data_IF_603537416273
#
_entry.id   IF_603537416273
#
_cell.length_a   1.000
_cell.length_b   1.000
_cell.length_c   1.000
_cell.angle_alpha   90.00
_cell.angle_beta   90.00
_cell.angle_gamma   90.00
#
_symmetry.space_group_name_H-M   'P 1'
#
loop_
_entity.id
_entity.type
_entity.pdbx_description
1 polymer ?
#
# COMPACT_ATOMS: atom_id res chain seq x y z
N UNK A 1 17.29 4.94 1.21
CA UNK A 1 17.33 5.73 0.14
C UNK A 1 16.81 4.57 -0.80
N UNK A 2 15.98 4.98 -1.63
CA UNK A 2 15.62 3.57 -3.08
C UNK A 2 16.99 3.19 -4.04
N UNK A 3 16.58 2.29 -4.95
CA UNK A 3 17.49 2.14 -5.82
C UNK A 3 16.44 2.00 -7.06
N UNK A 4 16.82 2.38 -8.01
CA UNK A 4 16.21 2.55 -9.52
C UNK A 4 16.30 0.98 -10.03
N UNK A 5 15.07 0.78 -10.77
CA UNK A 5 14.83 -0.64 -11.07
C UNK A 5 15.74 -1.28 -12.26
N UNK A 6 16.57 -0.52 -12.59
CA UNK A 6 17.93 -1.07 -14.09
C UNK A 6 18.78 -1.06 -13.23
N UNK A 7 18.76 -0.48 -11.46
CA UNK A 7 20.01 -1.37 -10.88
C UNK A 7 20.10 -2.22 -9.39
N UNK A 8 19.31 -3.10 -9.97
CA UNK A 8 18.67 -4.10 -8.57
C UNK A 8 19.66 -4.87 -8.45
N UNK A 9 19.61 -5.75 -9.91
CA UNK A 9 20.75 -6.46 -9.79
C UNK A 9 21.90 -6.56 -9.26
N UNK A 10 22.53 -5.18 -9.75
CA UNK A 10 23.93 -4.61 -9.05
C UNK A 10 23.94 -4.32 -7.68
N UNK A 11 22.67 -3.78 -6.78
CA UNK A 11 22.28 -3.38 -5.48
C UNK A 11 22.28 -4.95 -4.85
N UNK A 12 21.55 -6.33 -5.17
CA UNK A 12 21.62 -7.56 -4.48
C UNK A 12 23.00 -8.10 -4.47
N UNK A 13 24.12 -8.04 -5.60
CA UNK A 13 25.37 -8.84 -5.96
C UNK A 13 26.11 -7.61 -4.76
N UNK A 14 25.88 -6.25 -4.44
CA UNK A 14 26.74 -5.78 -3.41
C UNK A 14 26.27 -6.54 -1.82
N UNK A 15 25.11 -6.57 -2.06
CA UNK A 15 24.38 -7.05 -0.30
C UNK A 15 24.92 -8.32 -0.10
N UNK A 16 24.76 -9.52 -1.27
CA UNK A 16 25.58 -10.30 -1.37
C UNK A 16 27.04 -10.98 -0.69
N UNK A 17 28.20 -9.98 -1.44
CA UNK A 17 29.43 -9.65 -1.40
C UNK A 17 29.52 -9.36 0.27
N UNK A 18 28.22 -8.27 1.01
CA UNK A 18 28.50 -8.28 2.52
C UNK A 18 28.09 -9.00 2.94
N UNK A 19 27.47 -10.28 3.38
CA UNK A 19 26.89 -11.29 3.79
C UNK A 19 25.92 -10.84 4.21
N UNK A 20 25.00 -9.61 3.65
CA UNK A 20 23.73 -9.37 4.54
C UNK A 20 22.51 -10.02 3.74
N UNK A 21 22.63 -11.21 4.36
CA UNK A 21 21.16 -12.20 4.09
C UNK A 21 21.21 -12.80 5.34
N UNK A 22 20.00 -12.33 6.54
CA UNK A 22 19.93 -12.78 7.59
C UNK A 22 19.17 -13.57 7.56
N UNK A 23 18.35 -14.63 6.62
CA UNK A 23 17.47 -15.82 6.73
C UNK A 23 18.27 -17.03 5.65
N UNK A 24 19.63 -16.86 5.28
CA UNK A 24 20.17 -17.42 4.50
C UNK A 24 19.58 -18.24 3.01
N UNK A 25 18.73 -17.20 2.72
CA UNK A 25 18.00 -17.68 1.22
C UNK A 25 19.47 -17.67 0.47
N UNK A 26 19.10 -18.95 -0.47
CA UNK A 26 19.85 -19.49 -1.31
C UNK A 26 20.33 -18.75 -2.56
N UNK A 27 21.40 -18.82 -3.12
CA UNK A 27 21.58 -17.44 -4.12
C UNK A 27 20.25 -17.78 -5.33
N UNK A 28 20.34 -19.45 -5.94
CA UNK A 28 19.69 -19.29 -7.06
C UNK A 28 18.24 -18.26 -6.62
N UNK A 29 17.58 -18.90 -5.37
CA UNK A 29 15.89 -18.18 -5.30
C UNK A 29 15.87 -16.73 -5.36
N UNK A 30 17.09 -16.37 -4.83
CA UNK A 30 17.05 -14.16 -4.58
C UNK A 30 17.23 -14.27 -6.14
N UNK A 31 17.76 -15.00 -7.11
CA UNK A 31 17.57 -13.83 -8.64
C UNK A 31 16.45 -14.60 -9.55
N UNK A 32 15.81 -15.63 -8.74
CA UNK A 32 14.20 -16.01 -9.11
C UNK A 32 13.08 -15.15 -8.82
N UNK A 33 12.98 -14.52 -7.74
CA UNK A 33 12.44 -13.37 -7.50
C UNK A 33 12.14 -12.26 -7.95
N UNK A 34 10.73 -11.84 -8.26
CA UNK A 34 11.00 -10.21 -8.75
C UNK A 34 10.93 -9.43 -7.03
N UNK A 35 11.49 -7.91 -7.32
CA UNK A 35 11.56 -7.24 -5.46
C UNK A 35 10.18 -6.51 -6.17
N UNK A 36 9.12 -6.18 -4.91
CA UNK A 36 8.70 -4.95 -4.60
C UNK A 36 9.55 -3.95 -3.77
N UNK A 37 10.04 -3.22 -5.08
CA UNK A 37 10.71 -1.64 -4.72
C UNK A 37 10.02 -0.74 -3.71
N UNK A 38 8.44 -0.66 -4.16
CA UNK A 38 7.84 0.41 -3.15
C UNK A 38 7.44 -0.29 -1.32
N UNK A 39 8.01 -1.22 -1.13
CA UNK A 39 7.91 -1.87 0.51
C UNK A 39 9.12 -2.94 0.59
N UNK A 40 9.32 -1.92 2.27
CA UNK A 40 10.30 -3.00 2.43
C UNK A 40 10.19 -3.21 3.95
N UNK A 41 10.78 -4.32 4.77
CA UNK A 41 10.41 -5.00 6.06
C UNK A 41 12.30 -4.67 6.82
N UNK A 42 12.04 -3.80 8.02
CA UNK A 42 12.82 -3.64 8.45
C UNK A 42 13.40 -5.23 9.18
N UNK A 43 14.84 -5.58 9.38
CA UNK A 43 14.90 -7.03 10.10
C UNK A 43 16.38 -6.58 11.38
N UNK A 44 15.84 -6.68 11.89
CA UNK A 44 16.19 -6.90 13.24
C UNK A 44 17.27 -8.32 14.03
N UNK A 45 18.94 -7.53 13.86
CA UNK A 45 19.22 -8.75 14.22
C UNK A 45 20.54 -8.72 15.56
N UNK A 46 20.20 -9.25 16.45
CA UNK A 46 20.80 -9.24 17.79
C UNK A 46 21.45 -9.98 18.24
N UNK A 47 22.85 -9.61 18.67
CA UNK A 47 24.19 -10.94 19.73
C UNK A 47 23.76 -10.18 20.86
N UNK A 48 23.78 -11.29 21.73
CA UNK A 48 24.08 -10.92 22.96
C UNK A 48 25.36 -11.42 23.44
N UNK A 49 26.01 -10.75 24.76
CA UNK A 49 27.27 -12.00 25.06
C UNK A 49 26.88 -12.68 26.83
N UNK A 50 26.75 -13.37 26.38
CA UNK A 50 26.42 -14.85 27.24
C UNK A 50 27.78 -14.36 28.70
N UNK A 51 27.04 -15.36 29.96
CA UNK A 51 28.23 -15.10 30.80
C UNK A 51 29.39 -15.92 30.89
N UNK A 52 29.63 -16.75 29.37
CA UNK A 52 30.95 -17.24 28.83
C UNK A 52 31.57 -15.97 28.51
N UNK A 53 31.43 -14.94 27.74
CA UNK A 53 31.89 -14.21 27.19
C UNK A 53 31.75 -14.24 25.43
N UNK A 54 31.32 -15.54 25.55
CA UNK A 54 30.80 -15.45 24.04
C UNK A 54 30.00 -14.80 23.47
N UNK A 55 29.45 -14.65 22.42
CA UNK A 55 28.66 -13.65 21.73
C UNK A 55 27.52 -14.56 21.08
N UNK A 56 26.55 -14.56 21.27
CA UNK A 56 25.02 -15.51 21.28
C UNK A 56 24.22 -14.95 19.78
N UNK A 57 23.85 -15.40 18.71
CA UNK A 57 23.10 -14.15 18.12
C UNK A 57 21.67 -15.17 18.35
N UNK A 58 20.76 -13.88 18.24
CA UNK A 58 19.51 -14.15 18.56
C UNK A 58 18.52 -14.24 17.37
N UNK A 59 17.37 -14.91 17.53
CA UNK A 59 16.98 -15.21 15.90
C UNK A 59 16.55 -14.00 15.40
N UNK A 60 16.57 -13.46 14.03
CA UNK A 60 16.46 -12.14 13.52
C UNK A 60 14.74 -12.07 13.22
N UNK A 61 14.03 -11.49 13.75
CA UNK A 61 12.76 -10.15 13.79
C UNK A 61 12.46 -9.09 12.77
N UNK A 62 11.25 -9.20 12.40
CA UNK A 62 10.87 -8.47 11.28
C UNK A 62 9.69 -7.74 11.54
N UNK A 63 10.06 -6.54 10.90
CA UNK A 63 8.65 -5.16 10.92
C UNK A 63 7.71 -5.40 10.04
N UNK A 64 6.47 -5.26 10.42
CA UNK A 64 5.34 -4.61 9.50
C UNK A 64 6.28 -4.27 8.32
N UNK A 65 5.54 -4.19 7.45
CA UNK A 65 5.64 -3.59 6.18
C UNK A 65 5.76 -2.21 5.86
N UNK A 66 6.92 -1.52 5.80
CA UNK A 66 6.91 0.04 5.56
C UNK A 66 6.27 0.58 4.13
N UNK A 67 5.85 1.30 3.28
CA UNK A 67 5.47 1.72 2.06
C UNK A 67 5.74 2.72 2.08
N UNK A 68 6.24 2.78 0.38
CA UNK A 68 6.99 4.51 -0.09
C UNK A 68 5.07 5.24 -0.28
N UNK A 69 5.61 6.20 -0.03
CA UNK A 69 3.66 7.18 -0.15
C UNK A 69 4.27 8.16 -1.61
N UNK A 70 5.28 7.68 -1.89
CA UNK A 70 5.40 8.62 -3.49
C UNK A 70 5.19 7.51 -4.58
N UNK A 71 4.93 5.64 -4.42
CA UNK A 71 4.39 5.37 -5.39
C UNK A 71 2.65 4.82 -5.41
N UNK A 72 2.40 5.14 -6.82
CA UNK A 72 0.90 5.21 -6.30
C UNK A 72 0.26 3.92 -6.04
N UNK A 73 0.83 2.80 -6.16
CA UNK A 73 0.34 1.53 -5.36
C UNK A 73 0.08 1.43 -4.41
N UNK A 74 1.03 2.19 -3.51
CA UNK A 74 1.20 2.15 -1.96
C UNK A 74 1.07 3.58 -1.34
N UNK A 75 0.52 4.40 -1.89
CA UNK A 75 0.50 5.63 -1.47
C UNK A 75 -0.31 5.46 -0.36
N UNK A 76 -0.28 6.02 0.72
CA UNK A 76 -1.26 6.34 1.80
C UNK A 76 -2.78 7.32 0.68
N UNK A 77 -4.31 6.73 0.92
CA UNK A 77 -5.29 7.06 0.12
C UNK A 77 -5.77 8.55 1.19
N UNK A 78 -5.95 9.28 0.51
CA UNK A 78 -6.31 10.60 0.75
C UNK A 78 -7.62 11.56 0.21
N UNK A 79 -8.72 11.38 0.46
CA UNK A 79 -9.58 12.18 0.34
C UNK A 79 -9.53 14.25 0.48
N UNK A 80 -9.05 14.91 -0.64
CA UNK A 80 -8.47 16.08 -0.19
C UNK A 80 -10.27 17.46 0.01
N UNK A 81 -10.94 16.57 -1.01
CA UNK A 81 -12.11 17.80 -1.22
C UNK A 81 -12.94 17.14 -1.48
N UNK A 82 -14.32 17.16 -1.27
CA UNK A 82 -15.72 16.71 -2.38
C UNK A 82 -16.56 17.78 -2.40
N UNK A 83 -17.29 17.92 -4.00
CA UNK A 83 -18.16 19.10 -3.76
C UNK A 83 -19.79 18.84 -3.32
N UNK A 84 -20.25 17.82 -2.80
CA UNK A 84 -20.86 17.48 -1.73
C UNK A 84 -20.79 16.40 -0.91
N UNK A 85 -21.43 16.50 0.24
CA UNK A 85 -20.89 15.77 2.03
C UNK A 85 -23.29 14.97 2.11
N UNK A 86 -24.01 15.49 1.23
CA UNK A 86 -25.07 15.01 1.00
C UNK A 86 -25.84 14.51 0.29
N UNK A 87 -26.76 13.31 0.43
CA UNK A 87 -27.64 13.48 -0.80
C UNK A 87 -28.44 12.68 -0.44
N UNK A 88 -29.32 12.34 -1.27
CA UNK A 88 -30.98 11.00 -1.53
C UNK A 88 -30.36 9.79 -0.62
N UNK A 89 -31.23 9.22 -0.13
CA UNK A 89 -31.11 8.09 0.42
C UNK A 89 -31.35 7.42 -0.65
N UNK A 90 -31.82 7.37 -1.72
CA UNK A 90 -31.89 6.75 -2.85
C UNK A 90 -30.60 6.46 -4.08
N UNK A 91 -29.71 7.15 -3.23
CA UNK A 91 -28.25 7.53 -4.74
C UNK A 91 -28.81 7.19 -5.54
N UNK A 92 -27.57 7.30 -6.59
CA UNK A 92 -27.52 7.87 -7.53
C UNK A 92 -27.15 9.73 -8.06
N UNK A 93 -26.47 10.41 -6.65
CA UNK A 93 -26.26 12.11 -6.72
C UNK A 93 -24.59 11.72 -7.29
N UNK A 94 -24.54 12.66 -8.38
CA UNK A 94 -22.97 12.89 -8.78
C UNK A 94 -22.07 13.39 -7.87
N UNK A 95 -21.47 12.71 -7.56
CA UNK A 95 -20.18 13.84 -6.75
C UNK A 95 -18.45 13.69 -7.39
N UNK A 96 -18.20 14.39 -7.30
CA UNK A 96 -16.93 15.07 -7.76
C UNK A 96 -15.66 15.04 -6.36
N UNK A 97 -14.68 13.86 -6.46
CA UNK A 97 -13.65 13.95 -5.39
C UNK A 97 -12.27 14.24 -5.59
N UNK A 98 -12.02 15.17 -5.00
CA UNK A 98 -10.56 15.67 -5.05
C UNK A 98 -9.58 14.83 -4.17
N UNK A 99 -8.47 13.86 -4.93
CA UNK A 99 -7.69 12.99 -4.08
C UNK A 99 -6.28 13.54 -3.96
N UNK A 100 -5.67 12.19 -3.46
CA UNK A 100 -3.83 11.96 -3.70
C UNK A 100 -3.84 11.15 -4.64
N UNK A 101 -3.07 10.96 -5.17
CA UNK A 101 -2.74 10.19 -6.61
C UNK A 101 -3.12 8.45 -6.35
N UNK A 102 -3.93 8.15 -7.01
CA UNK A 102 -4.69 6.57 -7.04
C UNK A 102 -4.44 6.06 -8.29
N UNK A 103 -4.12 4.68 -8.48
CA UNK A 103 -4.68 4.37 -9.57
C UNK A 103 -5.96 4.02 -10.20
N UNK A 104 -5.83 3.83 -11.08
CA UNK A 104 -7.75 3.71 -11.83
C UNK A 104 -8.02 2.57 -11.71
N UNK A 105 -7.21 1.10 -12.16
CA UNK A 105 -6.95 0.20 -12.08
C UNK A 105 -7.46 -0.38 -10.63
N UNK A 106 -7.19 0.33 -9.93
CA UNK A 106 -7.24 -0.80 -8.16
C UNK A 106 -7.47 0.75 -7.27
N UNK A 107 -8.71 1.30 -7.75
CA UNK A 107 -9.19 2.64 -6.77
C UNK A 107 -10.85 1.93 -6.63
N UNK A 108 -11.42 2.03 -5.41
CA UNK A 108 -13.21 2.13 -5.05
C UNK A 108 -13.65 3.18 -4.06
N UNK A 109 -14.65 3.87 -4.49
CA UNK A 109 -15.24 4.64 -3.46
C UNK A 109 -15.87 4.35 -2.49
N UNK A 110 -15.61 3.38 -1.00
CA UNK A 110 -16.31 2.53 -0.49
C UNK A 110 -17.31 3.76 0.69
N UNK A 111 -18.66 3.59 0.73
CA UNK A 111 -19.70 3.91 1.43
C UNK A 111 -19.87 2.56 2.71
N UNK A 112 -19.44 2.93 3.86
CA UNK A 112 -20.17 2.18 4.98
C UNK A 112 -20.69 3.05 6.22
N UNK A 113 -21.06 2.64 6.88
CA UNK A 113 -21.81 2.62 8.76
C UNK A 113 -22.31 1.35 9.02
N UNK A 114 -21.35 0.98 10.49
CA UNK A 114 -21.80 -0.32 11.15
C UNK A 114 -21.73 -1.39 10.29
N UNK A 115 -23.00 -2.30 9.91
CA UNK A 115 -22.91 -3.30 8.97
C UNK A 115 -22.88 -3.35 7.85
N UNK A 116 -23.44 -2.05 7.12
CA UNK A 116 -23.67 -1.89 5.66
C UNK A 116 -22.43 -1.76 5.29
N UNK A 117 -22.21 -1.99 3.91
CA UNK A 117 -21.36 -1.20 3.10
C UNK A 117 -21.75 -0.87 1.82
N UNK A 118 -21.23 -0.34 0.67
CA UNK A 118 -21.47 -0.07 -0.55
C UNK A 118 -20.72 0.41 -1.52
N UNK A 119 -20.62 0.48 -2.61
CA UNK A 119 -19.36 1.07 -3.09
C UNK A 119 -20.50 1.80 -4.14
N UNK A 120 -19.65 3.07 -4.93
CA UNK A 120 -19.45 4.03 -5.32
C UNK A 120 -19.79 3.71 -6.61
N UNK A 121 -20.68 4.05 -7.61
CA UNK A 121 -20.18 4.18 -9.17
C UNK A 121 -19.96 4.40 -10.22
N UNK A 122 -18.59 4.31 -10.12
CA UNK A 122 -17.87 4.74 -11.24
C UNK A 122 -16.97 3.95 -12.51
N UNK A 123 -16.60 4.13 -13.76
CA UNK A 123 -15.47 3.56 -14.91
C UNK A 123 -14.49 4.60 -14.54
N UNK A 124 -13.07 3.45 -15.10
CA UNK A 124 -11.98 3.92 -15.22
C UNK A 124 -11.93 5.43 -15.73
N UNK A 125 -12.33 5.58 -17.12
CA UNK A 125 -12.59 6.66 -17.41
C UNK A 125 -13.05 8.06 -16.39
N UNK A 126 -13.68 8.10 -15.55
CA UNK A 126 -14.08 8.57 -14.80
C UNK A 126 -13.12 9.25 -13.55
N UNK A 127 -11.92 8.28 -13.61
CA UNK A 127 -10.82 8.64 -12.67
C UNK A 127 -9.97 10.40 -13.51
N UNK A 128 -9.94 11.58 -12.96
CA UNK A 128 -9.28 12.10 -14.03
C UNK A 128 -7.87 12.31 -13.26
N UNK A 129 -7.11 12.19 -14.44
CA UNK A 129 -5.51 11.74 -14.53
C UNK A 129 -4.88 12.04 -12.62
N UNK A 130 -5.72 10.69 -12.06
CA UNK A 130 -5.26 9.77 -10.75
C UNK A 130 -5.25 11.04 -9.45
N UNK A 131 -5.91 11.94 -9.91
CA UNK A 131 -5.86 12.99 -8.61
C UNK A 131 -7.64 13.59 -8.36
N UNK A 132 -8.32 12.78 -9.25
CA UNK A 132 -9.99 13.12 -9.18
C UNK A 132 -10.88 11.96 -9.38
N UNK A 133 -11.58 11.60 -9.06
CA UNK A 133 -13.07 10.48 -9.16
C UNK A 133 -14.29 11.37 -8.98
N UNK A 134 -15.19 11.09 -10.50
CA UNK A 134 -16.33 11.08 -10.45
C UNK A 134 -17.01 9.92 -10.51
N UNK A 135 -17.92 9.91 -9.42
CA UNK A 135 -18.72 9.03 -9.25
C UNK A 135 -20.25 8.70 -8.81
N UNK A 136 -21.18 8.24 -8.99
CA UNK A 136 -22.53 8.21 -8.60
C UNK A 136 -22.45 7.54 -7.31
N UNK A 137 -23.15 7.88 -5.83
CA UNK A 137 -23.32 7.28 -4.44
C UNK A 137 -24.60 6.38 -4.89
N UNK A 138 -23.63 5.20 -3.91
CA UNK A 138 -25.01 3.87 -3.94
C UNK A 138 -26.37 4.52 -3.59
N UNK A 139 -27.69 4.04 -3.18
CA UNK A 139 -28.57 3.75 -2.73
C UNK A 139 -28.30 2.93 -1.28
N UNK A 140 -29.00 3.75 -0.20
CA UNK A 140 -28.31 3.66 1.29
C UNK A 140 -29.37 2.61 1.79
N UNK A 141 -28.98 1.76 2.70
CA UNK A 141 -29.66 0.45 3.11
C UNK A 141 -31.12 0.84 3.37
N UNK A 142 -31.53 1.93 3.74
CA UNK A 142 -32.72 2.37 3.82
C UNK A 142 -33.27 3.68 2.76
N UNK A 143 -33.80 3.28 2.21
CA UNK A 143 -34.31 4.26 1.16
C UNK A 143 -35.48 5.10 1.46
N UNK A 144 -36.22 4.74 2.71
CA UNK A 144 -37.33 5.59 2.67
C UNK A 144 -37.09 6.08 4.43
N UNK A 145 -36.08 6.66 4.57
CA UNK A 145 -35.65 7.86 5.59
C UNK A 145 -36.60 8.67 5.56
N UNK A 146 -36.84 9.17 6.52
CA UNK A 146 -38.31 10.15 7.88
C UNK A 146 -37.32 11.27 8.18
#
# INVERSE_FOLDING_TARGET
>A
QCVKKKDVGDAVSCRLQTQNNPFNIPDAKIWEDEYDLNAVRLCFQVSITLPSGELFPLEPVVSQPIYDNRAPNTAELKICRVNRNSGSCRGGDEIFLLCDKVQKEDIEVRFFQDSWESKGSFSQADVHRQVAIVFRTPPYCDTNLT
#
